data_IF_088435354848
#
_entry.id   IF_088435354848
#
_cell.length_a   1.000
_cell.length_b   1.000
_cell.length_c   1.000
_cell.angle_alpha   90.00
_cell.angle_beta   90.00
_cell.angle_gamma   90.00
#
_symmetry.space_group_name_H-M   'P 1'
#
loop_
_entity.id
_entity.type
_entity.pdbx_description
1 polymer ?
#
# COMPACT_ATOMS: atom_id res chain seq x y z
N UNK A 1 36.91 -54.04 -20.12
CA UNK A 1 36.03 -53.22 -18.89
C UNK A 1 35.68 -51.79 -19.34
N UNK A 2 34.23 -52.00 -19.41
CA UNK A 2 33.51 -50.55 -19.97
C UNK A 2 33.08 -50.25 -18.84
N UNK A 3 33.07 -48.66 -18.99
CA UNK A 3 32.54 -47.72 -17.80
C UNK A 3 31.37 -47.44 -18.52
N UNK A 4 30.47 -47.47 -17.76
CA UNK A 4 29.17 -46.83 -18.06
C UNK A 4 28.98 -45.32 -16.90
N UNK A 5 28.62 -44.51 -18.03
CA UNK A 5 28.89 -43.41 -18.12
C UNK A 5 27.40 -42.67 -17.82
N UNK A 6 26.52 -42.92 -16.61
CA UNK A 6 25.49 -41.80 -15.96
C UNK A 6 26.10 -40.68 -15.04
N UNK A 7 26.01 -39.29 -15.87
CA UNK A 7 24.42 -38.85 -15.26
C UNK A 7 24.73 -37.50 -15.56
N UNK A 8 23.17 -37.31 -16.41
CA UNK A 8 23.53 -35.38 -16.76
C UNK A 8 22.48 -34.81 -15.15
N UNK A 9 23.46 -33.68 -14.89
CA UNK A 9 23.05 -32.82 -14.31
C UNK A 9 22.58 -31.25 -14.69
N UNK A 10 21.25 -32.00 -14.80
CA UNK A 10 20.55 -30.81 -15.62
C UNK A 10 20.42 -29.55 -13.91
N UNK A 11 21.14 -28.48 -14.50
CA UNK A 11 20.80 -27.19 -13.54
C UNK A 11 19.71 -26.72 -13.67
N UNK A 12 19.10 -26.24 -12.99
CA UNK A 12 17.76 -25.49 -13.09
C UNK A 12 18.35 -24.20 -11.90
N UNK A 13 18.16 -23.42 -12.95
CA UNK A 13 18.48 -21.82 -12.32
C UNK A 13 17.62 -21.44 -12.44
N UNK A 14 16.67 -21.57 -11.35
CA UNK A 14 15.51 -21.00 -10.71
C UNK A 14 15.63 -19.47 -10.47
N UNK A 15 15.84 -18.28 -11.43
CA UNK A 15 16.03 -16.95 -10.72
C UNK A 15 14.44 -16.74 -10.52
N UNK A 16 14.23 -16.16 -8.89
CA UNK A 16 13.17 -15.63 -8.94
C UNK A 16 13.13 -14.42 -9.82
N UNK A 17 11.63 -14.57 -10.80
CA UNK A 17 11.36 -12.92 -11.31
C UNK A 17 10.72 -12.40 -10.12
N UNK A 18 12.11 -11.32 -9.53
CA UNK A 18 11.11 -10.40 -9.03
C UNK A 18 10.46 -9.64 -9.74
N UNK A 19 9.55 -9.52 -10.22
CA UNK A 19 8.29 -8.68 -10.57
C UNK A 19 8.15 -7.35 -9.57
N UNK A 20 8.94 -6.60 -9.89
CA UNK A 20 8.85 -5.21 -9.33
C UNK A 20 8.03 -4.60 -10.00
N UNK A 21 6.77 -5.07 -9.64
CA UNK A 21 5.61 -3.66 -10.10
C UNK A 21 6.51 -2.67 -10.24
N UNK A 22 6.17 -1.96 -11.16
CA UNK A 22 6.22 -0.06 -10.36
C UNK A 22 5.51 0.35 -9.55
N UNK A 23 5.87 0.60 -8.66
CA UNK A 23 5.07 1.61 -7.56
C UNK A 23 4.26 2.74 -8.23
N UNK A 24 3.55 2.76 -8.69
CA UNK A 24 2.67 4.08 -9.46
C UNK A 24 3.08 4.56 -8.40
N UNK A 25 4.48 5.46 -8.65
CA UNK A 25 4.89 6.94 -8.03
C UNK A 25 4.30 7.79 -8.81
N UNK A 26 2.20 7.77 -8.43
CA UNK A 26 1.90 9.00 -8.39
C UNK A 26 2.63 9.86 -8.34
N UNK A 27 3.05 11.22 -8.70
CA UNK A 27 3.27 12.20 -7.79
C UNK A 27 2.43 12.81 -7.12
N UNK A 28 1.94 11.91 -5.90
CA UNK A 28 1.31 12.83 -5.07
C UNK A 28 1.58 14.14 -4.41
N UNK A 29 1.23 15.36 -4.74
CA UNK A 29 1.63 16.43 -4.27
C UNK A 29 2.24 16.26 -2.73
N UNK A 30 3.38 16.55 -2.92
CA UNK A 30 4.56 16.92 -1.44
C UNK A 30 3.69 16.89 -0.03
N UNK A 31 3.35 16.13 0.05
CA UNK A 31 2.57 16.33 1.40
C UNK A 31 3.11 16.93 2.38
N UNK A 32 2.55 17.45 3.65
CA UNK A 32 3.56 18.24 4.61
C UNK A 32 3.86 17.44 5.80
N UNK A 33 5.17 17.16 6.45
CA UNK A 33 5.41 15.98 7.17
C UNK A 33 4.77 16.51 8.75
N UNK A 34 4.36 15.17 9.39
CA UNK A 34 3.19 14.81 10.24
C UNK A 34 1.97 15.78 10.13
N UNK A 35 1.21 15.87 8.62
CA UNK A 35 -0.20 15.93 8.78
C UNK A 35 -0.38 14.47 8.06
N UNK A 36 -2.14 14.30 8.47
CA UNK A 36 -2.80 13.22 7.96
C UNK A 36 -3.86 14.24 6.50
N UNK A 37 -4.11 12.94 6.17
CA UNK A 37 -5.63 13.19 5.41
C UNK A 37 -6.93 12.45 5.53
N UNK A 38 -8.37 12.56 5.99
CA UNK A 38 -9.19 11.68 5.82
C UNK A 38 -9.74 11.34 4.57
N UNK A 39 -9.19 10.40 3.98
CA UNK A 39 -9.72 10.00 2.37
C UNK A 39 -11.06 8.93 2.48
N UNK A 40 -11.80 9.07 1.26
CA UNK A 40 -12.78 7.92 1.01
C UNK A 40 -12.70 7.83 -0.30
N UNK A 41 -12.93 6.80 -0.71
CA UNK A 41 -12.81 6.72 -2.34
C UNK A 41 -14.82 7.04 -3.03
N UNK A 42 -14.65 7.61 -3.82
CA UNK A 42 -15.95 8.54 -3.89
C UNK A 42 -16.87 7.13 -4.75
N UNK A 43 -17.45 7.23 -3.97
CA UNK A 43 -18.62 6.18 -4.96
C UNK A 43 -18.99 4.29 -4.06
N UNK A 44 -17.97 4.62 -2.81
CA UNK A 44 -17.75 3.74 -2.38
C UNK A 44 -18.06 3.32 -0.99
N UNK A 45 -18.20 2.80 0.11
CA UNK A 45 -18.07 2.77 1.39
C UNK A 45 -17.04 3.19 2.11
N UNK A 46 -15.55 2.58 1.32
CA UNK A 46 -14.57 2.51 2.15
C UNK A 46 -13.79 3.87 2.49
N UNK A 47 -13.05 3.80 3.35
CA UNK A 47 -12.40 5.22 4.05
C UNK A 47 -11.01 4.77 4.55
N UNK A 48 -10.35 5.59 4.37
CA UNK A 48 -8.80 5.50 5.56
C UNK A 48 -8.76 6.90 5.90
N UNK A 49 -6.76 6.58 6.86
CA UNK A 49 -6.01 7.65 7.20
C UNK A 49 -5.00 7.51 6.23
N UNK A 50 -4.22 8.77 5.79
CA UNK A 50 -3.09 8.32 5.22
C UNK A 50 -2.00 9.87 5.99
N UNK A 51 -1.40 9.28 6.36
CA UNK A 51 -0.23 9.98 6.88
C UNK A 51 0.98 10.65 6.38
N UNK A 52 1.19 12.07 6.61
CA UNK A 52 2.60 12.09 5.83
C UNK A 52 4.03 11.93 6.24
N UNK A 53 4.71 11.14 5.67
CA UNK A 53 6.12 10.79 6.44
C UNK A 53 6.90 11.63 6.23
N UNK A 54 8.41 12.08 7.05
CA UNK A 54 9.10 12.51 6.89
C UNK A 54 9.84 13.06 5.46
N UNK A 55 9.50 12.00 4.28
CA UNK A 55 9.74 12.64 3.26
C UNK A 55 8.95 12.69 2.16
N UNK A 56 7.41 13.15 3.21
CA UNK A 56 6.43 14.06 2.05
C UNK A 56 5.57 13.24 1.15
N UNK A 57 5.63 12.04 1.38
CA UNK A 57 4.92 10.56 0.87
C UNK A 57 4.03 10.65 1.62
N UNK A 58 2.19 10.23 1.40
CA UNK A 58 1.50 10.25 1.82
C UNK A 58 1.58 8.65 2.05
N UNK A 59 1.30 8.05 3.21
CA UNK A 59 1.23 6.63 3.71
C UNK A 59 -0.49 6.08 4.43
N UNK A 60 -0.61 4.94 4.05
CA UNK A 60 -1.47 4.67 4.56
C UNK A 60 -1.67 4.09 6.36
N UNK A 61 -1.99 5.05 7.08
CA UNK A 61 -1.91 4.77 8.56
C UNK A 61 -2.75 4.10 8.94
N UNK A 62 -4.15 3.98 8.93
CA UNK A 62 -5.26 2.98 8.90
C UNK A 62 -6.52 3.08 7.98
N UNK A 63 -7.32 1.66 8.14
CA UNK A 63 -8.25 1.30 6.81
C UNK A 63 -9.51 1.67 8.16
N UNK A 64 -10.59 2.57 7.89
CA UNK A 64 -11.83 3.15 8.82
C UNK A 64 -13.01 1.66 8.34
N UNK A 65 -13.47 1.50 9.59
CA UNK A 65 -15.13 0.74 8.94
C UNK A 65 -15.75 1.42 7.98
N UNK A 66 -16.22 0.38 6.85
CA UNK A 66 -16.84 1.16 5.84
C UNK A 66 -18.17 1.77 6.15
N UNK A 67 -18.74 2.74 5.27
CA UNK A 67 -20.03 3.52 5.67
C UNK A 67 -20.98 2.41 5.93
N UNK A 68 -21.64 2.86 5.85
CA UNK A 68 -23.14 2.34 5.57
C UNK A 68 -23.53 2.78 4.23
N UNK A 69 -23.64 3.47 3.26
CA UNK A 69 -23.17 3.58 1.61
C UNK A 69 -22.81 4.60 1.27
N UNK A 70 -22.35 4.69 -0.07
CA UNK A 70 -21.73 6.04 -0.33
C UNK A 70 -21.68 7.26 -0.50
N UNK A 71 -22.94 7.71 0.03
CA UNK A 71 -23.22 8.71 0.37
C UNK A 71 -23.49 9.33 2.22
N UNK A 72 -23.30 8.14 2.86
CA UNK A 72 -23.31 8.13 4.24
C UNK A 72 -21.51 8.90 4.69
N UNK A 73 -21.94 9.77 5.87
CA UNK A 73 -21.10 10.81 6.80
C UNK A 73 -19.81 9.66 5.99
N UNK A 74 -17.89 10.30 6.48
CA UNK A 74 -17.03 9.64 6.43
C UNK A 74 -16.82 8.90 7.67
N UNK A 75 -16.06 8.00 7.82
CA UNK A 75 -15.56 7.00 8.79
C UNK A 75 -14.52 7.57 9.35
N UNK A 76 -13.90 8.18 9.19
CA UNK A 76 -12.32 9.02 9.36
C UNK A 76 -13.11 10.52 9.85
N UNK A 77 -12.54 10.60 11.07
CA UNK A 77 -12.86 12.11 11.54
C UNK A 77 -11.82 12.79 11.71
N UNK A 78 -11.69 14.13 12.63
CA UNK A 78 -10.63 14.95 12.91
C UNK A 78 -10.44 14.69 14.23
N UNK A 79 -9.41 14.40 14.75
CA UNK A 79 -9.50 14.72 16.79
C UNK A 79 -8.50 15.36 17.20
N UNK A 80 -8.68 15.30 18.29
CA UNK A 80 -7.69 16.37 19.15
C UNK A 80 -6.18 16.55 18.87
N UNK A 81 -5.17 17.72 18.74
CA UNK A 81 -3.58 17.50 18.74
C UNK A 81 -3.25 16.83 17.15
N UNK A 82 -4.25 17.33 16.31
CA UNK A 82 -3.62 17.25 14.74
C UNK A 82 -3.38 15.35 14.69
N UNK A 83 -4.26 14.74 15.56
CA UNK A 83 -4.97 13.14 15.01
C UNK A 83 -5.87 13.03 14.27
N UNK A 84 -6.04 12.03 13.51
CA UNK A 84 -7.18 11.08 13.16
C UNK A 84 -7.57 10.27 13.75
N UNK A 85 -9.04 9.88 13.61
CA UNK A 85 -9.26 8.26 14.19
C UNK A 85 -10.65 7.66 13.28
N UNK A 86 -10.77 6.90 13.31
CA UNK A 86 -12.25 5.56 12.53
C UNK A 86 -12.37 5.42 14.23
#
# INVERSE_FOLDING_TARGET
MQFTIKSIALALLLAPLALAAPAENKATAACKPGTYDCSCWFGTTTCWIDVCNSRGEWQLSARCKDRSHPDAPASCRDGPNGAAYC
#
